data_IF_856137036871
#
_entry.id   IF_856137036871
#
_cell.length_a   1.000
_cell.length_b   1.000
_cell.length_c   1.000
_cell.angle_alpha   90.00
_cell.angle_beta   90.00
_cell.angle_gamma   90.00
#
_symmetry.space_group_name_H-M   'P 1'
#
loop_
_entity.id
_entity.type
_entity.pdbx_description
1 polymer ?
#
# COMPACT_ATOMS: atom_id res chain seq x y z
N UNK A 1 -0.26 37.53 38.13
CA UNK A 1 -0.43 38.66 36.51
C UNK A 1 1.20 37.99 36.14
N UNK A 2 1.57 37.13 35.37
CA UNK A 2 1.12 36.79 33.78
C UNK A 2 1.69 35.75 33.38
N UNK A 3 0.41 34.95 32.71
CA UNK A 3 0.28 34.67 31.17
C UNK A 3 1.67 33.10 31.57
N UNK A 4 0.55 31.60 31.71
CA UNK A 4 1.52 30.75 30.83
C UNK A 4 0.80 30.74 29.02
N UNK A 5 1.86 30.22 28.48
CA UNK A 5 1.47 30.29 27.06
C UNK A 5 1.22 28.64 26.77
N UNK A 6 -0.20 28.18 26.55
CA UNK A 6 -0.79 26.71 26.05
C UNK A 6 -0.64 26.66 24.58
N UNK A 7 0.44 26.04 23.94
CA UNK A 7 0.44 25.99 22.78
C UNK A 7 -0.35 24.66 22.57
N UNK A 8 -1.42 24.70 21.82
CA UNK A 8 -2.80 24.19 21.25
C UNK A 8 -1.66 23.34 19.48
N UNK A 9 -1.45 22.30 19.52
CA UNK A 9 -1.36 21.42 17.96
C UNK A 9 -2.64 21.34 17.48
N UNK A 10 -2.68 22.10 16.45
CA UNK A 10 -4.52 21.90 16.05
C UNK A 10 -3.94 20.84 15.32
N UNK A 11 -5.10 19.51 15.60
CA UNK A 11 -4.85 18.26 14.52
C UNK A 11 -5.80 18.82 13.44
N UNK A 12 -4.94 18.90 12.06
CA UNK A 12 -5.50 19.19 10.86
C UNK A 12 -6.20 17.78 10.18
N UNK A 13 -7.62 17.23 10.92
CA UNK A 13 -8.36 16.51 9.39
C UNK A 13 -8.21 16.89 8.32
N UNK A 14 -7.10 15.92 7.79
CA UNK A 14 -7.46 16.47 6.16
C UNK A 14 -8.20 14.80 5.54
N UNK A 15 -9.53 15.38 5.02
CA UNK A 15 -10.26 14.10 4.37
C UNK A 15 -8.91 13.54 2.99
N UNK A 16 -9.05 12.05 2.74
CA UNK A 16 -8.35 11.21 2.31
C UNK A 16 -8.36 11.88 0.71
N UNK A 17 -7.50 12.04 -0.12
CA UNK A 17 -7.58 11.99 -1.68
C UNK A 17 -8.00 10.23 -2.01
N UNK A 18 -8.88 10.22 -2.69
CA UNK A 18 -9.93 8.92 -2.93
C UNK A 18 -8.70 8.62 -4.16
N UNK A 19 -7.83 7.28 -4.20
CA UNK A 19 -7.76 6.89 -5.18
C UNK A 19 -8.69 5.83 -5.97
N UNK A 20 -8.77 6.38 -7.03
CA UNK A 20 -9.87 6.11 -8.22
C UNK A 20 -10.42 4.59 -7.96
N UNK A 21 -11.22 4.16 -7.30
CA UNK A 21 -12.57 3.24 -8.11
C UNK A 21 -13.13 3.27 -8.52
N UNK A 22 -12.66 2.69 -9.91
CA UNK A 22 -13.62 2.00 -11.18
C UNK A 22 -14.50 3.47 -11.97
N UNK A 23 -13.73 3.64 -12.76
CA UNK A 23 -14.05 4.72 -13.70
C UNK A 23 -15.09 3.67 -15.03
N UNK A 24 -16.67 4.56 -14.37
CA UNK A 24 -17.83 3.92 -15.39
C UNK A 24 -17.48 4.16 -16.99
N UNK A 25 -17.70 3.12 -17.88
CA UNK A 25 -17.48 3.88 -19.19
C UNK A 25 -19.26 3.98 -19.67
N UNK A 26 -19.16 4.73 -20.46
CA UNK A 26 -20.35 5.25 -21.21
C UNK A 26 -20.84 4.59 -22.45
N UNK A 27 -21.56 4.05 -22.34
CA UNK A 27 -22.60 3.35 -23.50
C UNK A 27 -22.40 4.31 -25.14
N UNK A 28 -21.50 3.75 -25.71
CA UNK A 28 -21.78 4.70 -27.27
C UNK A 28 -22.41 3.33 -28.48
N UNK A 29 -23.35 4.29 -28.91
CA UNK A 29 -24.73 3.63 -29.84
C UNK A 29 -23.99 2.92 -30.77
N UNK A 30 -24.71 2.04 -31.71
CA UNK A 30 -24.53 1.23 -33.37
C UNK A 30 -24.17 2.63 -34.31
N UNK A 31 -23.29 1.68 -35.17
CA UNK A 31 -23.92 2.00 -36.69
C UNK A 31 -23.08 1.31 -37.24
N UNK A 32 -23.93 0.73 -38.45
CA UNK A 32 -23.92 -1.03 -38.88
C UNK A 32 -23.08 -0.85 -40.06
N UNK A 33 -22.29 -1.43 -40.46
CA UNK A 33 -22.29 -1.84 -42.13
C UNK A 33 -21.83 -3.37 -42.13
N UNK A 34 -22.50 -4.56 -42.72
CA UNK A 34 -22.49 -6.33 -43.03
C UNK A 34 -21.31 -5.99 -44.51
N UNK A 35 -21.41 -6.99 -45.48
CA UNK A 35 -21.26 -8.90 -44.38
C UNK A 35 -20.10 -9.55 -45.24
N UNK A 36 -20.60 -11.03 -44.62
CA UNK A 36 -18.81 -11.95 -45.33
C UNK A 36 -19.89 -13.44 -44.81
N UNK A 37 -20.62 -14.14 -45.78
CA UNK A 37 -20.69 -15.63 -45.44
C UNK A 37 -19.38 -16.50 -45.43
N UNK A 38 -20.11 -17.88 -44.16
CA UNK A 38 -19.95 -19.22 -44.73
C UNK A 38 -20.36 -20.03 -43.98
N UNK A 39 -21.44 -20.99 -44.10
CA UNK A 39 -21.94 -21.81 -43.96
C UNK A 39 -20.89 -23.37 -43.13
N UNK A 40 -21.20 -24.21 -42.35
CA UNK A 40 -21.76 -25.80 -42.40
C UNK A 40 -22.68 -25.94 -41.21
N UNK A 41 -23.71 -26.93 -41.40
CA UNK A 41 -24.28 -27.38 -40.74
C UNK A 41 -23.93 -28.52 -40.30
N UNK A 42 -24.40 -29.22 -38.62
CA UNK A 42 -25.68 -30.41 -38.95
C UNK A 42 -24.95 -30.41 -37.40
N UNK A 43 -26.59 -31.17 -36.54
CA UNK A 43 -26.33 -32.18 -35.46
C UNK A 43 -27.43 -31.95 -34.45
N UNK A 44 -29.00 -31.97 -34.73
CA UNK A 44 -29.79 -32.36 -33.74
C UNK A 44 -30.23 -33.07 -33.29
N UNK A 45 -30.74 -33.06 -32.06
CA UNK A 45 -31.47 -34.02 -31.12
C UNK A 45 -32.61 -33.27 -30.74
N UNK A 46 -33.33 -33.51 -30.19
CA UNK A 46 -35.38 -32.88 -29.84
C UNK A 46 -35.57 -33.51 -28.70
N UNK A 47 -35.84 -33.47 -27.89
CA UNK A 47 -37.58 -33.67 -27.25
C UNK A 47 -37.93 -33.60 -25.79
N UNK A 48 -38.63 -31.88 -26.07
CA UNK A 48 -40.19 -32.22 -25.82
C UNK A 48 -40.88 -32.23 -24.72
N UNK A 49 -40.91 -31.60 -23.85
CA UNK A 49 -42.42 -31.65 -23.45
C UNK A 49 -42.26 -30.47 -22.21
N UNK A 50 -43.78 -29.79 -22.05
CA UNK A 50 -45.31 -29.68 -22.36
C UNK A 50 -45.29 -28.46 -21.63
N UNK A 51 -46.15 -27.39 -22.36
CA UNK A 51 -47.09 -26.39 -21.72
C UNK A 51 -48.44 -27.49 -21.32
N UNK A 52 -48.54 -26.83 -20.15
CA UNK A 52 -50.51 -27.40 -19.57
C UNK A 52 -50.80 -25.94 -19.07
N UNK A 53 -51.48 -24.70 -19.22
CA UNK A 53 -52.63 -24.35 -18.16
C UNK A 53 -53.39 -25.51 -17.53
N UNK A 54 -53.80 -24.78 -16.07
CA UNK A 54 -55.29 -24.73 -15.85
C UNK A 54 -55.64 -24.66 -14.04
N UNK A 55 -55.79 -23.74 -13.71
CA UNK A 55 -57.20 -23.42 -12.51
C UNK A 55 -57.06 -24.75 -11.55
N UNK A 56 -57.28 -24.89 -10.28
CA UNK A 56 -58.06 -25.09 -9.37
C UNK A 56 -57.89 -24.17 -8.42
N UNK A 57 -59.40 -23.05 -8.02
CA UNK A 57 -59.46 -22.94 -6.79
C UNK A 57 -59.57 -23.82 -5.83
N UNK A 58 -59.50 -23.28 -4.42
CA UNK A 58 -59.62 -24.38 -3.32
C UNK A 58 -60.18 -23.45 -2.51
N UNK A 59 -61.70 -23.50 -2.07
CA UNK A 59 -62.92 -23.59 -1.26
C UNK A 59 -62.11 -23.31 0.57
N UNK A 60 -62.42 -22.30 0.87
CA UNK A 60 -63.29 -21.70 2.19
C UNK A 60 -64.51 -21.35 2.19
N UNK A 61 -65.18 -22.26 2.61
CA UNK A 61 -66.64 -22.03 3.05
C UNK A 61 -66.77 -22.16 4.15
N UNK A 62 -67.97 -21.82 4.90
CA UNK A 62 -68.30 -21.68 6.06
C UNK A 62 -67.69 -20.84 7.54
N UNK A 63 -68.40 -20.23 7.96
CA UNK A 63 -70.13 -19.81 8.12
C UNK A 63 -70.08 -19.03 9.48
N UNK A 64 -71.49 -18.50 9.01
CA UNK A 64 -72.28 -17.47 10.35
C UNK A 64 -72.20 -16.35 10.87
N UNK A 65 -72.74 -15.64 10.89
CA UNK A 65 -72.85 -14.22 12.33
C UNK A 65 -73.10 -13.13 11.97
N UNK A 66 -74.19 -12.77 11.30
CA UNK A 66 -74.83 -11.28 11.04
C UNK A 66 -75.55 -11.64 12.32
N UNK A 67 -75.62 -10.72 13.44
CA UNK A 67 -75.99 -10.24 14.36
C UNK A 67 -76.03 -8.56 14.68
N UNK A 68 -76.97 -8.23 14.25
CA UNK A 68 -77.04 -6.52 14.30
C UNK A 68 -77.28 -5.85 15.57
N UNK A 69 -76.33 -5.49 15.91
CA UNK A 69 -76.42 -5.10 17.21
C UNK A 69 -76.23 -3.60 17.11
N UNK A 70 -77.40 -3.03 17.25
CA UNK A 70 -77.79 -1.71 17.57
C UNK A 70 -76.53 -1.01 18.07
N UNK A 71 -75.55 -0.55 18.04
CA UNK A 71 -74.50 0.81 17.94
C UNK A 71 -75.60 2.01 19.16
N UNK A 72 -75.39 1.67 19.87
CA UNK A 72 -76.04 2.85 21.11
C UNK A 72 -75.05 3.79 21.51
N UNK A 73 -75.02 5.06 20.32
CA UNK A 73 -74.55 6.06 20.80
C UNK A 73 -74.53 6.71 22.05
N UNK A 74 -73.32 5.99 22.92
CA UNK A 74 -73.16 6.80 24.50
C UNK A 74 -72.83 8.03 24.41
N UNK A 75 -73.00 8.99 24.37
CA UNK A 75 -72.97 10.27 24.29
C UNK A 75 -71.94 10.62 25.62
N UNK A 76 -70.73 10.70 25.39
CA UNK A 76 -69.71 10.94 26.39
C UNK A 76 -70.34 11.76 27.85
N UNK A 77 -70.71 11.25 29.33
CA UNK A 77 -71.19 12.42 29.61
C UNK A 77 -69.67 13.29 30.10
N UNK A 78 -70.65 14.68 30.50
CA UNK A 78 -69.06 15.67 30.39
C UNK A 78 -68.26 15.09 31.52
N UNK A 79 -67.13 15.62 31.56
CA UNK A 79 -66.28 15.32 32.09
C UNK A 79 -65.88 15.76 33.79
N UNK A 80 -65.74 14.89 34.59
CA UNK A 80 -65.87 15.89 35.50
C UNK A 80 -65.41 17.06 36.04
N UNK A 81 -65.74 18.09 36.83
CA UNK A 81 -64.87 19.45 37.37
C UNK A 81 -64.12 19.53 37.62
N UNK A 82 -62.79 19.93 37.12
CA UNK A 82 -61.69 19.78 37.34
C UNK A 82 -61.48 21.03 38.57
N UNK A 83 -60.95 20.14 39.20
CA UNK A 83 -60.49 20.97 40.59
C UNK A 83 -59.25 21.82 40.91
N UNK A 84 -59.43 23.07 40.88
CA UNK A 84 -58.63 23.88 40.70
C UNK A 84 -56.90 23.27 41.46
N UNK A 85 -56.28 22.14 42.18
CA UNK A 85 -55.74 21.74 42.50
C UNK A 85 -54.93 21.29 41.16
N UNK A 86 -55.63 20.71 40.11
CA UNK A 86 -54.99 20.04 39.15
C UNK A 86 -53.86 20.73 37.87
N UNK A 87 -54.17 22.25 38.55
CA UNK A 87 -53.62 22.72 37.09
C UNK A 87 -52.04 23.21 37.53
N UNK A 88 -51.64 22.91 38.30
CA UNK A 88 -50.13 23.54 38.91
C UNK A 88 -49.84 22.16 38.94
N UNK A 89 -48.28 21.90 38.51
CA UNK A 89 -47.72 20.74 38.63
C UNK A 89 -46.55 20.72 39.49
N UNK A 90 -46.43 20.16 40.77
CA UNK A 90 -45.43 19.92 41.88
C UNK A 90 -44.40 21.19 41.88
N UNK A 91 -43.92 21.58 41.02
CA UNK A 91 -42.95 22.35 40.57
C UNK A 91 -43.38 24.12 40.71
N UNK A 92 -44.69 24.07 41.20
CA UNK A 92 -45.36 25.51 40.56
C UNK A 92 -46.02 26.25 39.10
N UNK A 93 -45.45 25.35 38.30
CA UNK A 93 -45.40 25.79 36.77
C UNK A 93 -47.25 25.02 36.14
N UNK A 94 -47.29 25.96 35.45
CA UNK A 94 -48.96 25.58 34.98
C UNK A 94 -49.03 24.45 34.20
N UNK A 95 -49.56 23.70 33.98
CA UNK A 95 -49.37 22.41 33.19
C UNK A 95 -50.66 22.39 31.75
N UNK A 96 -49.61 23.20 30.81
CA UNK A 96 -50.44 23.45 29.36
C UNK A 96 -50.54 22.53 28.83
N UNK A 97 -51.75 21.95 29.30
CA UNK A 97 -52.81 20.84 28.51
C UNK A 97 -53.47 21.67 27.53
N UNK A 98 -53.00 22.11 26.22
CA UNK A 98 -53.40 22.57 24.99
C UNK A 98 -53.87 21.32 24.35
N UNK A 99 -54.65 21.24 23.98
CA UNK A 99 -55.10 19.69 22.82
C UNK A 99 -53.98 19.78 21.99
N UNK A 100 -53.33 20.42 21.57
CA UNK A 100 -51.61 20.62 20.45
C UNK A 100 -50.90 19.83 21.21
N UNK A 101 -50.75 20.36 22.29
CA UNK A 101 -49.24 19.58 23.12
C UNK A 101 -49.30 18.46 23.49
N UNK A 102 -50.61 18.23 23.63
CA UNK A 102 -50.80 16.76 23.80
C UNK A 102 -51.06 15.49 22.84
N UNK A 103 -51.75 16.31 21.81
CA UNK A 103 -51.65 15.17 20.71
C UNK A 103 -50.02 15.38 20.30
N UNK A 104 -49.02 16.26 20.20
CA UNK A 104 -47.95 16.06 20.18
C UNK A 104 -46.96 15.25 21.33
N UNK A 105 -47.35 15.31 22.75
CA UNK A 105 -46.86 14.47 23.40
C UNK A 105 -47.80 12.38 22.79
N UNK A 106 -48.54 12.58 22.92
CA UNK A 106 -49.34 11.21 22.23
C UNK A 106 -48.52 11.03 21.15
N UNK A 107 -48.37 11.74 20.09
CA UNK A 107 -47.68 11.77 18.71
C UNK A 107 -46.02 10.95 19.30
N UNK A 108 -45.26 11.73 19.97
CA UNK A 108 -43.90 11.33 20.63
C UNK A 108 -43.50 10.14 21.66
N UNK A 109 -44.98 9.67 22.75
CA UNK A 109 -45.09 8.34 23.06
C UNK A 109 -45.34 7.23 22.50
N UNK A 110 -45.81 7.40 21.26
CA UNK A 110 -46.47 6.55 19.98
C UNK A 110 -45.24 6.21 19.25
N UNK A 111 -44.46 7.62 19.01
CA UNK A 111 -42.94 7.30 18.18
C UNK A 111 -41.84 6.49 19.08
N UNK A 112 -42.17 6.40 20.52
CA UNK A 112 -40.96 6.37 20.98
C UNK A 112 -41.39 4.80 22.05
N UNK A 113 -43.01 4.29 21.75
CA UNK A 113 -43.46 2.56 22.05
C UNK A 113 -42.73 2.03 20.89
N UNK A 114 -42.88 2.64 19.88
CA UNK A 114 -42.69 2.01 18.11
C UNK A 114 -41.83 1.65 18.14
N UNK A 115 -40.96 2.40 18.78
CA UNK A 115 -39.30 2.04 19.11
C UNK A 115 -39.27 0.64 19.27
N UNK A 116 -38.47 -0.34 18.64
CA UNK A 116 -38.18 -2.22 18.68
C UNK A 116 -37.73 -1.97 20.27
N UNK A 117 -38.21 -2.61 21.06
CA UNK A 117 -36.79 -2.99 22.67
C UNK A 117 -35.55 -3.01 21.78
N UNK A 118 -34.66 -2.00 22.44
CA UNK A 118 -33.20 -2.12 22.07
C UNK A 118 -32.79 -3.04 22.14
N UNK A 119 -32.50 -3.64 20.80
CA UNK A 119 -32.11 -5.01 20.75
C UNK A 119 -30.82 -5.28 21.59
N UNK A 120 -30.94 -6.07 22.47
CA UNK A 120 -29.68 -6.38 23.59
C UNK A 120 -28.63 -6.79 22.36
N UNK A 121 -27.85 -6.49 21.60
CA UNK A 121 -26.72 -7.31 21.25
C UNK A 121 -26.57 -7.64 19.34
N UNK A 122 -27.50 -6.71 18.97
CA UNK A 122 -26.99 -6.52 17.18
C UNK A 122 -25.79 -6.11 16.94
N UNK A 123 -25.08 -5.26 16.89
CA UNK A 123 -23.73 -4.54 16.73
C UNK A 123 -22.37 -5.88 17.03
N UNK A 124 -21.57 -5.64 16.35
CA UNK A 124 -19.99 -5.94 16.05
C UNK A 124 -19.54 -5.74 17.33
N UNK A 125 -19.52 -4.46 18.17
CA UNK A 125 -19.03 -4.22 19.37
C UNK A 125 -19.28 -5.01 20.36
N UNK A 126 -20.37 -6.10 20.90
CA UNK A 126 -20.54 -6.93 21.80
C UNK A 126 -19.85 -8.09 22.19
N UNK A 127 -19.15 -8.12 20.66
CA UNK A 127 -18.23 -9.29 20.39
C UNK A 127 -16.90 -9.09 21.18
N UNK A 128 -16.09 -10.43 22.10
CA UNK A 128 -15.05 -10.57 22.86
C UNK A 128 -14.16 -9.61 21.79
N UNK A 129 -12.49 -9.19 22.25
CA UNK A 129 -12.04 -8.34 20.99
C UNK A 129 -11.33 -9.25 20.76
N UNK A 130 -10.72 -10.74 20.93
CA UNK A 130 -10.40 -11.84 20.58
C UNK A 130 -11.00 -12.57 18.92
N UNK A 131 -12.66 -12.14 19.14
CA UNK A 131 -13.30 -12.33 17.60
C UNK A 131 -13.27 -11.56 16.86
N UNK A 132 -13.19 -9.84 17.73
CA UNK A 132 -13.25 -9.09 16.80
C UNK A 132 -12.04 -9.45 15.82
N UNK A 133 -10.82 -8.95 16.57
CA UNK A 133 -9.38 -9.06 15.95
C UNK A 133 -9.17 -10.37 15.03
N UNK A 134 -9.85 -11.29 15.70
CA UNK A 134 -9.87 -12.72 14.28
C UNK A 134 -10.57 -12.24 13.11
N UNK A 135 -12.10 -11.78 13.27
CA UNK A 135 -12.96 -10.81 11.86
C UNK A 135 -12.08 -10.55 11.02
N UNK A 136 -11.82 -9.33 11.95
CA UNK A 136 -10.17 -8.20 11.35
C UNK A 136 -9.31 -8.69 10.43
N UNK A 137 -8.47 -10.05 10.72
CA UNK A 137 -7.81 -10.37 10.34
C UNK A 137 -7.61 -10.94 9.20
N UNK A 138 -9.26 -11.79 8.66
CA UNK A 138 -9.57 -11.84 7.43
C UNK A 138 -9.97 -11.01 6.19
N UNK A 139 -9.97 -10.00 6.98
CA UNK A 139 -10.32 -8.42 5.95
C UNK A 139 -9.04 -8.10 5.04
N UNK A 140 -9.27 -7.45 3.99
CA UNK A 140 -7.83 -6.60 3.45
C UNK A 140 -7.48 -5.75 3.95
N UNK A 141 -6.13 -5.38 3.73
CA UNK A 141 -5.68 -3.60 4.39
C UNK A 141 -6.99 -2.55 4.01
N UNK A 142 -7.33 -2.53 2.84
CA UNK A 142 -7.93 -1.52 2.13
C UNK A 142 -9.89 -1.93 2.30
N UNK A 143 -9.89 -2.80 2.79
CA UNK A 143 -11.40 -3.16 3.87
C UNK A 143 -11.60 -2.51 4.98
N UNK A 144 -9.82 -2.69 5.67
CA UNK A 144 -10.20 -2.41 7.55
C UNK A 144 -9.28 -0.47 6.83
N UNK A 145 -9.14 -0.19 5.88
CA UNK A 145 -9.12 1.16 6.22
C UNK A 145 -9.99 2.27 5.80
N UNK A 146 -11.40 1.33 4.80
CA UNK A 146 -12.39 1.90 4.09
C UNK A 146 -13.49 1.50 5.98
N UNK A 147 -12.95 0.56 6.89
CA UNK A 147 -13.81 0.66 8.22
C UNK A 147 -13.89 1.38 9.22
N UNK A 148 -12.47 1.90 8.92
CA UNK A 148 -12.23 2.85 10.02
C UNK A 148 -13.04 4.41 9.75
N UNK A 149 -13.48 4.51 8.72
CA UNK A 149 -14.08 5.53 8.15
C UNK A 149 -15.40 5.66 8.29
N UNK A 150 -15.81 4.47 8.84
CA UNK A 150 -17.50 3.84 9.11
C UNK A 150 -18.33 4.45 10.50
N UNK A 151 -17.12 4.69 11.12
CA UNK A 151 -17.52 5.30 12.93
C UNK A 151 -16.19 5.75 13.43
N UNK A 152 -16.78 6.45 14.35
CA UNK A 152 -15.67 6.50 15.38
C UNK A 152 -15.28 5.18 16.46
N UNK A 153 -15.93 4.90 16.81
CA UNK A 153 -15.66 3.99 17.73
C UNK A 153 -14.98 2.74 16.79
N UNK A 154 -15.20 2.67 15.86
CA UNK A 154 -14.74 1.74 14.60
C UNK A 154 -12.94 2.07 14.24
N UNK A 155 -12.78 3.22 14.15
CA UNK A 155 -11.28 4.09 14.23
C UNK A 155 -10.74 3.71 15.12
N UNK A 156 -11.27 4.19 16.17
CA UNK A 156 -10.26 4.00 17.63
C UNK A 156 -9.94 2.59 17.96
N UNK A 157 -10.95 1.95 17.79
CA UNK A 157 -10.73 0.11 18.41
C UNK A 157 -9.57 0.07 17.32
N UNK A 158 -10.12 0.03 16.00
CA UNK A 158 -9.07 -0.61 14.82
C UNK A 158 -7.45 -0.01 15.13
N UNK A 159 -7.44 1.76 15.40
CA UNK A 159 -6.06 2.29 15.75
C UNK A 159 -6.01 1.78 16.80
N UNK A 160 -6.06 1.74 17.86
CA UNK A 160 -5.94 1.05 19.46
C UNK A 160 -4.76 -0.82 19.24
N UNK A 161 -5.30 -1.48 18.10
CA UNK A 161 -5.17 -2.90 18.15
C UNK A 161 -4.43 -3.40 16.77
N UNK A 162 -4.03 -1.86 16.32
CA UNK A 162 -3.09 -1.90 14.65
C UNK A 162 -2.28 -2.88 14.50
N UNK A 163 -1.14 -2.96 15.73
CA UNK A 163 0.08 -3.47 15.88
C UNK A 163 -0.70 -5.10 15.36
N UNK A 164 -1.66 -5.43 16.37
CA UNK A 164 -1.97 -6.61 16.68
C UNK A 164 -2.30 -7.29 15.43
N UNK A 165 -3.91 -6.99 15.18
CA UNK A 165 -4.28 -7.86 13.96
C UNK A 165 -3.44 -7.44 12.24
N UNK A 166 -2.83 -6.38 12.06
CA UNK A 166 -2.08 -5.66 11.32
C UNK A 166 -1.12 -7.46 10.79
N UNK A 167 -0.48 -7.36 11.89
CA UNK A 167 0.61 -8.76 11.61
C UNK A 167 -0.09 -10.37 11.38
N UNK A 168 -0.85 -10.16 11.77
CA UNK A 168 -1.76 -11.85 11.66
C UNK A 168 -2.31 -11.16 10.50
N UNK A 169 -2.67 -10.45 9.76
CA UNK A 169 -2.92 -10.18 8.35
C UNK A 169 -1.65 -9.81 7.14
N UNK A 170 -0.72 -9.98 7.50
CA UNK A 170 0.17 -9.43 7.11
C UNK A 170 1.22 -10.98 6.95
N UNK A 171 1.27 -11.77 8.05
CA UNK A 171 1.65 -13.48 7.98
C UNK A 171 0.92 -14.22 7.29
N UNK A 172 -1.01 -14.26 7.36
CA UNK A 172 -1.46 -14.88 6.50
C UNK A 172 -1.36 -14.47 4.89
N UNK A 173 -1.47 -13.39 4.68
CA UNK A 173 -1.53 -13.10 2.69
C UNK A 173 -0.40 -12.99 2.16
N UNK A 174 0.59 -12.09 2.71
CA UNK A 174 1.79 -11.53 2.72
C UNK A 174 3.27 -11.84 3.02
N UNK A 175 3.06 -13.13 3.34
CA UNK A 175 4.42 -14.14 4.13
C UNK A 175 5.67 -13.76 3.19
N UNK A 176 5.58 -14.00 1.73
CA UNK A 176 6.77 -13.62 0.65
C UNK A 176 7.11 -12.38 0.50
N UNK A 177 6.16 -11.40 0.36
CA UNK A 177 6.13 -10.10 0.42
C UNK A 177 6.52 -8.81 1.51
N UNK A 178 6.21 -9.55 2.70
CA UNK A 178 6.81 -9.05 3.74
C UNK A 178 8.11 -9.01 3.70
N UNK A 179 8.78 -10.17 3.97
CA UNK A 179 10.51 -10.27 3.63
C UNK A 179 11.40 -9.41 2.74
N UNK A 180 10.47 -9.25 1.50
CA UNK A 180 11.71 -8.64 0.63
C UNK A 180 11.12 -6.85 0.71
N UNK A 181 10.09 -6.65 1.13
CA UNK A 181 9.61 -5.31 1.36
C UNK A 181 9.62 -4.76 2.37
N UNK A 182 10.94 -4.56 3.22
CA UNK A 182 11.28 -4.18 4.41
C UNK A 182 11.14 -2.68 4.54
N UNK A 183 10.70 -2.43 5.75
CA UNK A 183 10.43 -0.81 6.26
C UNK A 183 12.06 -0.02 6.65
N UNK A 184 12.37 0.66 5.60
CA UNK A 184 13.55 1.22 6.43
C UNK A 184 13.63 1.99 7.78
N UNK A 185 14.32 2.15 8.37
CA UNK A 185 14.57 2.50 10.15
C UNK A 185 14.46 3.88 9.98
N UNK A 186 13.53 4.67 11.12
CA UNK A 186 13.47 6.00 11.28
C UNK A 186 14.61 6.71 11.77
N UNK A 187 14.55 7.87 11.81
CA UNK A 187 16.14 8.50 12.63
C UNK A 187 15.66 8.36 13.84
N UNK A 188 14.56 8.78 14.71
CA UNK A 188 14.07 8.82 15.90
C UNK A 188 14.42 7.55 16.54
N UNK A 189 14.58 5.88 16.22
CA UNK A 189 14.82 5.17 16.42
C UNK A 189 16.06 4.21 16.38
N UNK A 190 17.06 5.10 16.06
CA UNK A 190 18.68 5.11 15.27
C UNK A 190 19.20 5.65 16.71
N UNK A 191 20.25 4.92 17.36
CA UNK A 191 21.24 5.66 18.46
C UNK A 191 21.77 7.06 17.76
N UNK A 192 21.46 8.11 18.86
CA UNK A 192 21.49 9.55 18.41
C UNK A 192 23.44 9.81 18.46
N UNK A 193 24.02 9.08 19.12
CA UNK A 193 25.75 9.08 18.90
C UNK A 193 25.67 9.01 17.34
N UNK A 194 24.47 8.27 16.20
CA UNK A 194 25.17 7.94 15.16
C UNK A 194 25.10 9.31 14.31
N UNK A 195 23.78 9.75 14.74
CA UNK A 195 23.24 11.22 13.66
C UNK A 195 24.13 12.23 13.00
N UNK A 196 25.16 12.36 13.44
CA UNK A 196 25.88 13.69 12.94
C UNK A 196 26.41 12.75 11.84
N UNK A 197 27.33 11.54 12.26
CA UNK A 197 27.21 10.63 10.76
C UNK A 197 26.79 10.48 9.83
N UNK A 198 25.55 10.35 9.83
CA UNK A 198 24.59 9.97 8.83
C UNK A 198 23.92 11.08 8.29
N UNK A 199 24.04 12.40 8.96
CA UNK A 199 23.48 13.44 8.52
C UNK A 199 25.11 14.73 7.30
N UNK A 200 25.78 13.94 7.77
CA UNK A 200 27.64 14.63 7.11
C UNK A 200 26.84 15.14 5.99
N UNK A 201 27.49 16.26 5.49
CA UNK A 201 27.26 16.72 3.82
C UNK A 201 27.46 16.26 3.29
N UNK A 202 28.66 15.80 2.95
CA UNK A 202 29.40 15.16 2.25
C UNK A 202 29.27 13.72 2.06
N UNK A 203 28.78 12.95 3.20
CA UNK A 203 27.89 11.62 2.70
C UNK A 203 26.84 12.08 1.83
N UNK A 204 25.86 12.80 2.28
CA UNK A 204 24.77 13.70 1.68
C UNK A 204 24.70 13.66 0.32
N UNK A 205 26.01 14.43 -0.02
CA UNK A 205 26.05 14.83 -1.02
C UNK A 205 26.62 13.73 -2.73
N UNK A 206 27.51 12.81 -1.66
CA UNK A 206 27.83 11.22 -1.92
C UNK A 206 26.78 10.42 -2.23
N UNK A 207 25.78 10.05 -1.39
CA UNK A 207 24.57 9.26 -1.89
C UNK A 207 24.11 9.34 -2.93
N UNK A 208 24.52 9.37 -4.08
CA UNK A 208 24.53 9.67 -5.68
C UNK A 208 23.19 8.47 -5.79
N UNK A 209 22.56 7.32 -4.79
CA UNK A 209 21.84 6.45 -5.20
C UNK A 209 20.69 6.81 -5.51
N UNK A 210 19.54 8.00 -4.87
CA UNK A 210 18.49 8.67 -5.28
C UNK A 210 18.63 9.96 -6.80
N UNK A 211 19.78 10.21 -6.60
CA UNK A 211 19.98 11.03 -7.34
C UNK A 211 19.78 10.46 -9.63
N UNK A 212 19.94 9.25 -9.33
CA UNK A 212 19.68 8.52 -10.79
C UNK A 212 18.29 8.01 -11.10
N UNK A 213 17.17 7.70 -10.44
CA UNK A 213 15.83 7.66 -10.18
C UNK A 213 15.16 8.96 -10.75
N UNK A 214 14.04 9.10 -11.72
CA UNK A 214 13.37 10.04 -12.09
C UNK A 214 12.02 9.47 -10.92
N UNK A 215 11.54 9.00 -10.55
CA UNK A 215 10.53 8.41 -10.48
C UNK A 215 10.75 8.52 -8.62
N UNK A 216 11.15 7.86 -7.85
CA UNK A 216 11.77 8.15 -6.70
C UNK A 216 12.24 9.43 -6.31
N UNK A 217 11.19 9.82 -5.22
CA UNK A 217 11.65 10.93 -4.33
C UNK A 217 13.18 10.54 -3.44
N UNK A 218 13.88 11.12 -3.00
CA UNK A 218 14.71 11.24 -2.35
C UNK A 218 14.32 11.44 -0.42
N UNK A 219 15.11 9.73 0.08
CA UNK A 219 13.85 10.03 1.30
C UNK A 219 15.15 11.20 2.44
N UNK A 220 13.82 11.84 3.33
CA UNK A 220 14.11 13.13 3.87
C UNK A 220 15.53 12.58 5.04
N UNK A 221 16.54 12.67 4.94
CA UNK A 221 17.40 12.62 6.39
C UNK A 221 17.12 12.53 7.36
N UNK A 222 16.29 13.85 7.98
CA UNK A 222 15.90 14.13 9.23
C UNK A 222 15.04 12.90 9.76
N UNK A 223 14.44 12.48 8.65
CA UNK A 223 13.22 11.37 9.11
C UNK A 223 13.71 10.37 9.45
N UNK A 224 14.30 9.74 8.28
CA UNK A 224 14.81 8.30 7.90
C UNK A 224 16.32 8.32 7.87
N UNK A 225 16.63 7.05 8.57
CA UNK A 225 17.85 6.70 8.63
C UNK A 225 18.37 6.69 6.83
N UNK A 226 19.58 7.20 7.12
CA UNK A 226 20.20 7.14 5.38
C UNK A 226 21.23 6.00 5.42
N UNK A 227 21.06 4.88 5.86
CA UNK A 227 22.64 4.09 5.54
C UNK A 227 22.11 3.51 4.41
N UNK A 228 22.88 2.39 4.03
CA UNK A 228 22.48 2.21 2.46
C UNK A 228 21.47 1.20 2.40
N UNK A 229 21.28 0.39 3.49
CA UNK A 229 20.25 -0.48 3.96
C UNK A 229 18.72 0.28 3.49
N UNK A 230 18.73 1.36 4.67
CA UNK A 230 17.71 2.11 4.86
C UNK A 230 17.23 2.76 3.44
N UNK A 231 18.24 3.16 1.98
CA UNK A 231 17.73 4.11 1.87
C UNK A 231 16.93 3.00 0.11
N UNK A 232 18.22 2.12 0.60
CA UNK A 232 17.64 0.64 -0.63
C UNK A 232 15.64 0.55 -0.55
N UNK A 233 15.50 0.34 0.92
CA UNK A 233 14.30 0.11 1.53
C UNK A 233 13.12 0.87 1.44
N UNK A 234 13.38 2.16 1.28
CA UNK A 234 12.86 3.49 0.61
C UNK A 234 12.55 3.38 -0.78
N UNK A 235 13.91 3.30 -1.33
CA UNK A 235 13.41 3.41 -3.14
C UNK A 235 12.91 2.29 -3.34
N UNK A 236 12.63 1.02 -3.11
CA UNK A 236 11.65 -0.27 -3.10
C UNK A 236 10.51 -0.38 -2.58
N UNK A 237 9.93 0.59 -1.07
CA UNK A 237 8.80 1.24 -1.37
C UNK A 237 7.87 2.12 -2.56
N UNK A 238 8.78 3.36 -2.74
CA UNK A 238 8.44 4.44 -3.63
C UNK A 238 8.52 3.75 -5.06
N UNK A 239 8.97 2.54 -5.59
CA UNK A 239 9.44 2.11 -6.65
C UNK A 239 7.50 1.24 -6.97
N UNK A 240 7.19 0.27 -5.92
CA UNK A 240 5.71 -0.16 -5.68
C UNK A 240 5.01 0.42 -5.76
N UNK A 241 4.72 1.58 -5.41
CA UNK A 241 3.90 2.55 -5.41
C UNK A 241 3.60 2.94 -6.96
N UNK A 242 4.85 3.49 -6.90
CA UNK A 242 4.95 4.03 -8.39
C UNK A 242 4.04 3.26 -10.01
N UNK A 243 4.91 2.16 -9.67
CA UNK A 243 4.86 1.00 -10.24
C UNK A 243 3.02 0.25 -10.47
N UNK A 244 2.53 0.85 -8.83
CA UNK A 244 1.19 0.15 -9.06
C UNK A 244 0.10 1.25 -9.71
N UNK A 245 0.49 2.30 -9.32
CA UNK A 245 -0.07 3.97 -10.49
C UNK A 245 -0.13 3.27 -11.87
N UNK A 246 0.34 2.95 -12.66
CA UNK A 246 1.40 2.52 -13.66
C UNK A 246 0.53 1.39 -14.43
N UNK A 247 -0.06 0.13 -13.68
CA UNK A 247 -0.63 -0.97 -14.19
C UNK A 247 -1.42 -0.54 -14.91
N UNK A 248 -2.90 0.34 -14.65
CA UNK A 248 -3.57 0.83 -16.07
C UNK A 248 -3.42 0.76 -16.68
N UNK A 249 -2.31 1.37 -17.28
CA UNK A 249 -1.45 1.86 -18.51
C UNK A 249 -0.92 0.73 -18.82
N UNK A 250 -0.19 0.10 -18.01
CA UNK A 250 0.15 -1.00 -18.79
C UNK A 250 -0.78 -2.32 -19.01
N UNK A 251 -2.30 -2.18 -18.49
CA UNK A 251 -2.55 -3.27 -18.93
C UNK A 251 -3.96 -2.94 -20.21
N UNK A 252 -3.98 -1.53 -20.22
CA UNK A 252 -4.68 -1.22 -20.90
C UNK A 252 -3.73 -1.31 -22.90
N UNK A 253 -2.38 -1.35 -22.39
CA UNK A 253 -1.35 -1.30 -23.58
C UNK A 253 -1.12 0.35 -23.99
N UNK A 254 -1.68 0.85 -23.38
CA UNK A 254 -1.50 2.99 -23.41
C UNK A 254 0.16 3.00 -22.96
N UNK A 255 0.98 3.83 -23.62
CA UNK A 255 2.26 4.07 -23.35
C UNK A 255 2.85 4.86 -21.96
N UNK A 256 3.37 4.53 -21.26
CA UNK A 256 3.96 5.54 -20.15
C UNK A 256 4.12 6.44 -20.93
N UNK A 257 3.96 7.57 -20.43
CA UNK A 257 4.80 9.15 -20.49
C UNK A 257 6.05 9.18 -19.90
N UNK A 258 7.11 8.95 -21.04
CA UNK A 258 8.37 8.85 -21.15
C UNK A 258 9.17 10.74 -20.68
N UNK A 259 9.84 10.72 -19.87
CA UNK A 259 10.18 12.30 -19.38
C UNK A 259 11.68 12.50 -20.45
N UNK A 260 11.93 13.28 -20.84
CA UNK A 260 13.12 13.77 -21.63
C UNK A 260 14.37 14.02 -20.45
N UNK A 261 15.21 13.41 -21.05
CA UNK A 261 16.36 13.73 -20.16
C UNK A 261 16.75 15.23 -19.90
N UNK A 262 17.09 15.41 -18.61
CA UNK A 262 17.20 16.94 -17.73
C UNK A 262 15.73 17.86 -17.84
N UNK A 263 14.77 17.38 -17.88
CA UNK A 263 13.27 17.84 -17.52
C UNK A 263 12.62 17.42 -16.46
N UNK A 264 11.92 18.17 -15.63
CA UNK A 264 11.48 17.82 -14.73
C UNK A 264 10.18 18.39 -14.67
N UNK A 265 8.73 17.34 -15.24
CA UNK A 265 7.39 18.07 -15.37
C UNK A 265 6.98 18.04 -14.31
N UNK A 266 5.91 18.85 -13.84
CA UNK A 266 5.50 19.22 -12.54
C UNK A 266 4.77 17.96 -12.39
N UNK A 267 3.90 17.25 -13.24
CA UNK A 267 3.07 16.03 -13.35
C UNK A 267 4.07 14.96 -12.56
N UNK A 268 5.43 14.93 -13.05
CA UNK A 268 5.59 13.78 -12.03
C UNK A 268 6.56 14.53 -11.16
N UNK A 269 6.28 15.50 -10.55
CA UNK A 269 7.25 16.28 -8.95
C UNK A 269 6.04 15.81 -8.22
N UNK A 270 5.11 16.31 -8.68
CA UNK A 270 3.48 16.08 -7.85
C UNK A 270 3.19 14.26 -7.35
N UNK A 271 3.42 13.55 -8.55
CA UNK A 271 2.85 12.14 -8.55
C UNK A 271 4.52 11.43 -7.82
N UNK A 272 5.31 11.83 -7.28
CA UNK A 272 6.43 11.21 -7.14
C UNK A 272 6.16 11.56 -5.58
N UNK A 273 5.80 13.18 -5.11
CA UNK A 273 5.35 13.41 -4.13
C UNK A 273 4.22 12.70 -3.11
N UNK A 274 3.15 12.52 -3.95
CA UNK A 274 2.23 11.97 -3.48
C UNK A 274 2.66 10.21 -2.87
N UNK A 275 3.35 9.39 -3.84
CA UNK A 275 4.03 8.43 -3.72
C UNK A 275 4.97 8.67 -2.14
N UNK A 276 5.46 9.54 -2.57
CA UNK A 276 6.68 9.48 -1.15
C UNK A 276 5.71 9.68 0.10
N UNK A 277 4.42 10.54 0.15
CA UNK A 277 3.24 10.56 1.16
C UNK A 277 2.70 9.15 1.58
N UNK A 278 3.06 8.30 0.60
CA UNK A 278 1.94 7.14 1.57
C UNK A 278 2.95 6.19 2.07
N UNK A 279 4.09 6.45 1.35
CA UNK A 279 5.42 5.76 1.99
C UNK A 279 5.67 5.95 3.48
N UNK A 280 5.53 7.04 3.47
CA UNK A 280 6.11 7.95 4.59
C UNK A 280 4.70 6.89 5.78
N UNK A 281 3.62 7.40 5.60
CA UNK A 281 2.47 7.27 6.10
C UNK A 281 2.56 5.36 6.63
N UNK A 282 3.15 4.23 5.66
CA UNK A 282 3.71 3.37 5.73
C UNK A 282 4.67 3.15 6.69
N UNK A 283 6.01 4.17 6.86
CA UNK A 283 6.87 4.09 7.86
C UNK A 283 6.21 4.03 9.52
N UNK A 284 4.61 5.02 9.78
CA UNK A 284 4.10 5.26 10.86
C UNK A 284 2.71 4.42 11.01
N UNK A 285 2.58 3.65 10.18
CA UNK A 285 1.22 2.64 10.01
C UNK A 285 1.41 1.73 10.32
N UNK A 286 1.42 0.62 10.57
CA UNK A 286 1.28 -1.04 9.83
C UNK A 286 0.63 -1.12 8.90
N UNK A 287 -1.07 -0.78 9.12
CA UNK A 287 -1.89 -0.81 8.29
C UNK A 287 -1.81 -0.08 7.04
N UNK A 288 -1.35 1.32 7.00
CA UNK A 288 -0.42 1.25 5.79
C UNK A 288 0.57 1.22 4.85
N UNK A 289 1.23 -0.01 5.85
CA UNK A 289 2.22 -0.69 5.68
C UNK A 289 1.57 -2.36 4.80
N UNK A 290 0.55 -2.64 5.64
CA UNK A 290 -0.11 -3.68 4.74
C UNK A 290 -0.60 -3.27 3.41
N UNK A 291 -1.27 -1.94 3.72
CA UNK A 291 -1.17 -1.74 2.30
C UNK A 291 -0.80 -1.44 1.13
N UNK A 292 0.57 -1.14 1.53
CA UNK A 292 1.65 -1.36 0.10
C UNK A 292 1.68 -2.61 -0.49
N UNK A 293 1.69 -3.71 0.96
CA UNK A 293 1.60 -5.03 0.63
C UNK A 293 0.99 -5.44 -0.61
N UNK A 294 -0.71 -5.02 0.07
CA UNK A 294 -1.73 -5.57 -0.95
C UNK A 294 -1.38 -4.85 -2.13
N UNK A 295 -1.34 -3.62 -2.40
CA UNK A 295 -1.42 -2.84 -3.52
C UNK A 295 -0.15 -3.49 -4.71
N UNK A 296 1.27 -3.48 -3.96
CA UNK A 296 2.34 -4.80 -4.80
C UNK A 296 1.95 -6.42 -5.30
N UNK A 297 0.80 -6.81 -4.35
CA UNK A 297 0.43 -8.13 -4.53
C UNK A 297 -0.55 -8.14 -6.00
N UNK A 298 -1.55 -6.94 -5.96
CA UNK A 298 -2.65 -6.86 -7.02
C UNK A 298 -1.43 -6.64 -7.95
N UNK A 299 -0.68 -5.71 -8.06
CA UNK A 299 0.27 -5.01 -9.44
C UNK A 299 0.97 -6.42 -9.74
N UNK A 300 1.93 -7.32 -9.16
CA UNK A 300 2.47 -8.53 -9.44
C UNK A 300 1.62 -9.41 -9.91
N UNK A 301 0.35 -9.90 -9.31
CA UNK A 301 -0.71 -10.46 -9.77
C UNK A 301 -0.85 -10.19 -11.72
N UNK A 302 -1.51 -8.90 -11.45
CA UNK A 302 -1.78 -8.36 -13.08
C UNK A 302 -0.69 -8.33 -13.72
N UNK A 303 0.54 -7.96 -13.50
CA UNK A 303 1.39 -8.17 -14.08
C UNK A 303 1.98 -9.73 -14.81
N UNK A 304 1.92 -10.65 -14.17
CA UNK A 304 1.78 -11.67 -14.35
C UNK A 304 1.13 -12.36 -14.99
N UNK A 305 0.01 -12.10 -14.73
CA UNK A 305 -1.35 -12.60 -15.93
C UNK A 305 -1.39 -12.17 -17.46
N UNK A 306 -0.86 -10.36 -17.30
CA UNK A 306 -0.34 -9.67 -18.48
C UNK A 306 0.42 -10.63 -19.15
N UNK A 307 1.68 -10.95 -19.06
CA UNK A 307 2.74 -11.71 -19.24
C UNK A 307 2.17 -13.31 -19.80
N UNK A 308 1.32 -13.73 -18.74
CA UNK A 308 1.03 -15.24 -19.56
C UNK A 308 -0.08 -15.15 -20.28
N UNK A 309 -0.39 -14.20 -20.64
CA UNK A 309 -1.97 -13.95 -21.72
C UNK A 309 -0.87 -13.62 -23.48
N UNK A 310 0.16 -13.13 -23.12
CA UNK A 310 1.02 -13.17 -23.77
C UNK A 310 1.79 -14.00 -25.35
N UNK A 311 1.13 -14.00 -26.18
CA UNK A 311 1.36 -14.87 -26.80
C UNK A 311 2.98 -15.48 -27.50
N UNK A 312 3.52 -14.22 -27.75
CA UNK A 312 5.07 -14.16 -27.50
C UNK A 312 6.01 -14.43 -26.71
N UNK A 313 5.36 -14.82 -25.44
CA UNK A 313 6.55 -15.00 -24.44
C UNK A 313 5.94 -16.80 -23.84
N UNK A 314 7.16 -17.38 -24.96
CA UNK A 314 6.84 -18.55 -24.47
C UNK A 314 7.51 -19.15 -22.64
N UNK A 315 8.62 -18.75 -22.56
CA UNK A 315 8.23 -19.08 -20.91
C UNK A 315 7.41 -18.38 -19.89
N UNK A 316 6.93 -19.37 -19.27
CA UNK A 316 6.31 -18.55 -18.03
C UNK A 316 7.20 -18.52 -16.92
N UNK A 317 7.46 -17.95 -16.15
CA UNK A 317 8.37 -17.41 -15.49
C UNK A 317 8.04 -18.24 -13.87
N UNK A 318 6.52 -17.46 -13.43
CA UNK A 318 5.51 -17.70 -12.52
C UNK A 318 4.60 -18.26 -12.93
N UNK A 319 4.39 -19.72 -12.33
CA UNK A 319 2.97 -20.29 -12.11
C UNK A 319 1.58 -19.86 -11.15
N UNK A 320 0.78 -19.05 -11.58
CA UNK A 320 0.08 -18.63 -10.86
C UNK A 320 -1.22 -19.04 -11.45
N UNK A 321 -1.89 -19.62 -10.86
CA UNK A 321 -3.37 -20.70 -11.18
C UNK A 321 -4.86 -19.35 -11.08
N UNK A 322 -5.82 -19.71 -11.70
CA UNK A 322 -6.89 -18.57 -11.28
C UNK A 322 -7.36 -18.67 -9.61
N UNK A 323 -7.22 -19.85 -9.19
CA UNK A 323 -6.94 -19.95 -7.24
C UNK A 323 -6.28 -19.19 -6.68
N UNK A 324 -4.98 -18.97 -7.62
CA UNK A 324 -3.63 -18.49 -6.45
C UNK A 324 -4.64 -16.48 -6.87
N UNK A 325 -5.24 -16.06 -7.76
CA UNK A 325 -5.10 -14.96 -7.94
C UNK A 325 -6.55 -14.43 -7.11
N UNK A 326 -7.60 -15.36 -6.94
CA UNK A 326 -8.85 -15.39 -6.15
C UNK A 326 -8.61 -15.52 -4.31
N UNK A 327 -7.64 -16.38 -4.03
CA UNK A 327 -6.87 -16.35 -2.83
C UNK A 327 -6.96 -15.01 -2.06
N UNK A 328 -6.15 -14.09 -3.10
CA UNK A 328 -5.84 -12.64 -2.50
C UNK A 328 -4.39 -12.79 -1.26
N UNK A 329 -3.29 -14.01 -1.71
CA UNK A 329 -2.59 -13.95 -1.43
C UNK A 329 -1.50 -14.33 -1.77
N UNK A 330 -0.08 -14.20 -1.68
CA UNK A 330 1.37 -14.01 -2.08
C UNK A 330 1.70 -15.50 -2.10
N UNK A 331 1.40 -16.32 -1.63
CA UNK A 331 1.50 -18.23 -1.62
C UNK A 331 2.12 -18.77 -3.07
N UNK A 332 1.83 -18.35 -4.22
CA UNK A 332 1.97 -18.87 -5.61
C UNK A 332 3.66 -18.32 -5.76
N UNK A 333 3.83 -17.06 -5.28
CA UNK A 333 5.32 -16.64 -5.18
C UNK A 333 6.64 -17.40 -4.45
N UNK A 334 5.96 -18.51 -3.54
CA UNK A 334 6.84 -19.60 -3.04
C UNK A 334 7.42 -20.43 -4.41
N UNK A 335 6.67 -20.57 -5.35
CA UNK A 335 7.06 -21.40 -6.43
C UNK A 335 8.14 -20.81 -6.98
N UNK A 336 8.82 -21.96 -7.71
CA UNK A 336 10.08 -21.72 -8.18
C UNK A 336 10.36 -20.03 -9.47
N UNK A 337 10.91 -19.62 -9.33
CA UNK A 337 10.80 -18.11 -10.46
C UNK A 337 12.51 -17.87 -10.53
N UNK A 338 12.38 -16.38 -11.50
CA UNK A 338 13.90 -16.08 -11.35
C UNK A 338 14.15 -14.74 -10.50
N UNK A 339 15.11 -14.79 -9.84
CA UNK A 339 15.39 -13.58 -9.23
C UNK A 339 14.88 -12.50 -9.85
N UNK A 340 14.32 -11.15 -8.54
CA UNK A 340 14.28 -10.09 -9.28
C UNK A 340 14.90 -9.05 -8.15
N UNK A 341 16.45 -9.13 -8.12
CA UNK A 341 17.02 -8.12 -7.42
C UNK A 341 16.95 -6.90 -7.68
N UNK A 342 16.83 -6.66 -9.48
CA UNK A 342 17.23 -5.47 -10.11
C UNK A 342 16.61 -4.29 -10.12
N UNK A 343 16.66 -3.29 -9.67
CA UNK A 343 15.46 -1.68 -9.17
C UNK A 343 15.75 -1.62 -10.70
N UNK A 344 13.94 -1.25 -11.15
CA UNK A 344 13.51 -0.60 -12.34
C UNK A 344 14.13 0.80 -12.66
N UNK A 345 15.24 0.94 -13.13
CA UNK A 345 15.75 2.36 -13.21
C UNK A 345 15.04 3.40 -13.82
N UNK A 346 14.15 2.54 -14.70
CA UNK A 346 13.13 3.60 -15.49
C UNK A 346 11.85 3.17 -15.44
N UNK A 347 11.13 3.90 -15.79
CA UNK A 347 9.31 2.95 -16.11
C UNK A 347 9.04 2.59 -17.37
N UNK A 348 10.39 2.54 -18.24
CA UNK A 348 10.09 1.71 -19.51
C UNK A 348 10.43 0.26 -19.10
N UNK A 349 10.89 0.02 -17.77
CA UNK A 349 11.24 -1.51 -17.38
C UNK A 349 10.04 -1.92 -16.63
N UNK A 350 9.17 -1.33 -16.25
CA UNK A 350 7.35 -2.02 -16.22
C UNK A 350 7.25 -2.69 -16.94
N UNK A 351 7.54 -2.20 -18.31
CA UNK A 351 6.89 -3.05 -19.20
C UNK A 351 7.51 -4.80 -19.29
N UNK A 352 8.59 -4.84 -19.21
CA UNK A 352 9.19 -6.45 -18.60
C UNK A 352 8.87 -7.09 -17.55
N UNK A 353 8.28 -5.98 -16.79
CA UNK A 353 8.49 -6.79 -14.92
C UNK A 353 7.42 -7.39 -14.59
N UNK A 354 7.64 -8.59 -14.57
CA UNK A 354 6.56 -9.75 -14.31
C UNK A 354 6.32 -9.85 -12.77
N UNK A 355 7.48 -9.72 -11.81
CA UNK A 355 7.35 -8.87 -10.71
C UNK A 355 8.39 -8.43 -9.73
N UNK A 356 8.14 -7.68 -9.36
CA UNK A 356 9.30 -7.26 -8.35
C UNK A 356 9.39 -7.44 -6.84
N UNK A 357 10.59 -8.03 -6.62
CA UNK A 357 10.93 -9.24 -5.31
C UNK A 357 11.96 -9.06 -4.81
N UNK A 358 12.47 -7.43 -4.50
CA UNK A 358 13.97 -6.59 -4.01
C UNK A 358 14.38 -7.65 -2.50
N UNK A 359 15.08 -7.49 -2.56
CA UNK A 359 16.12 -8.51 -1.67
C UNK A 359 15.48 -10.23 -1.65
N UNK A 360 15.37 -10.68 -2.41
CA UNK A 360 15.11 -12.34 -2.87
C UNK A 360 16.02 -12.70 -3.95
N UNK A 361 16.25 -14.15 -3.72
CA UNK A 361 17.13 -14.70 -4.92
C UNK A 361 16.27 -16.30 -4.89
N UNK A 362 16.56 -16.60 -5.98
CA UNK A 362 15.99 -18.36 -6.01
C UNK A 362 17.79 -19.29 -6.04
N UNK A 363 18.29 -19.99 -5.15
CA UNK A 363 19.19 -20.92 -5.30
C UNK A 363 18.50 -22.12 -5.83
N UNK A 364 19.21 -22.38 -7.17
CA UNK A 364 19.35 -23.61 -7.89
C UNK A 364 19.90 -24.86 -6.48
N UNK A 365 21.07 -24.66 -6.03
CA UNK A 365 21.31 -25.65 -5.18
C UNK A 365 21.01 -25.83 -3.69
N UNK A 366 19.67 -25.33 -2.87
CA UNK A 366 19.29 -25.49 -2.27
C UNK A 366 17.75 -25.50 -2.52
N UNK A 367 17.39 -25.53 -3.82
CA UNK A 367 15.95 -25.41 -4.18
C UNK A 367 14.85 -24.31 -3.55
N UNK A 368 15.17 -23.46 -3.11
CA UNK A 368 14.49 -22.42 -1.89
C UNK A 368 14.68 -20.81 -2.28
N UNK A 369 13.88 -20.35 -2.04
CA UNK A 369 14.15 -18.67 -1.51
C UNK A 369 15.01 -18.31 -0.90
N UNK A 370 16.12 -17.71 -0.85
CA UNK A 370 16.85 -17.10 -0.14
C UNK A 370 16.43 -15.36 0.32
N UNK A 371 15.97 -15.26 1.07
CA UNK A 371 16.67 -13.63 1.55
C UNK A 371 17.70 -12.78 1.92
N UNK A 372 17.47 -11.75 1.27
CA UNK A 372 18.68 -11.00 1.53
C UNK A 372 19.04 -10.79 2.99
N UNK A 373 20.09 -10.96 3.95
CA UNK A 373 20.21 -10.39 5.69
C UNK A 373 19.89 -9.28 5.48
N UNK A 374 19.88 -8.51 7.04
CA UNK A 374 19.33 -7.65 7.81
C UNK A 374 21.36 -6.85 7.40
N UNK A 375 21.12 -6.03 6.54
CA UNK A 375 22.95 -5.49 7.10
C UNK A 375 22.27 -4.23 7.68
N UNK A 376 21.32 -3.40 7.85
CA UNK A 376 21.47 -2.44 8.82
C UNK A 376 22.67 -2.11 9.74
N UNK A 377 22.42 -2.66 10.79
CA UNK A 377 23.30 -2.50 11.60
C UNK A 377 24.90 -2.41 11.41
N UNK A 378 24.86 -3.46 10.14
CA UNK A 378 26.59 -3.50 9.83
C UNK A 378 26.63 -1.84 8.95
N UNK A 379 25.86 -1.40 8.20
CA UNK A 379 25.47 -0.23 7.61
C UNK A 379 25.92 1.10 8.53
N UNK A 380 25.16 1.12 9.42
CA UNK A 380 25.34 1.72 10.21
C UNK A 380 26.99 1.70 11.04
N UNK A 381 27.64 1.07 11.63
CA UNK A 381 28.74 0.60 11.85
C UNK A 381 30.09 1.47 10.92
N UNK A 382 29.57 1.29 9.55
CA UNK A 382 30.50 1.71 8.43
C UNK A 382 30.72 2.95 8.79
N UNK A 383 29.14 3.46 8.72
CA UNK A 383 28.80 5.02 8.14
C UNK A 383 29.76 5.55 10.23
N UNK A 384 29.28 5.01 10.67
CA UNK A 384 29.91 5.69 12.50
C UNK A 384 31.56 5.70 12.45
N UNK A 385 32.21 4.55 11.61
CA UNK A 385 33.86 4.41 11.41
C UNK A 385 34.22 5.26 10.42
N UNK A 386 33.31 5.49 9.37
CA UNK A 386 34.24 6.74 8.46
C UNK A 386 33.85 7.97 8.63
N UNK A 387 32.69 8.17 9.39
CA UNK A 387 31.99 9.85 9.30
C UNK A 387 31.72 10.26 10.67
N UNK A 388 32.37 9.16 11.53
CA UNK A 388 31.90 9.52 13.31
C UNK A 388 33.19 10.45 13.68
N UNK A 389 32.88 11.68 14.14
CA UNK A 389 33.99 12.43 14.64
C UNK A 389 34.74 11.60 16.23
N UNK A 390 35.50 10.74 15.84
CA UNK A 390 36.75 10.10 16.42
C UNK A 390 36.91 11.36 17.39
N UNK A 391 36.09 10.57 18.54
CA UNK A 391 36.38 11.79 20.09
C UNK A 391 37.60 11.73 19.85
N UNK A 392 38.10 13.53 20.10
CA UNK A 392 39.42 13.77 20.27
C UNK A 392 39.97 12.95 21.28
N UNK A 393 41.29 12.20 20.75
CA UNK A 393 42.08 11.53 22.12
C UNK A 393 43.50 11.77 21.63
N UNK A 394 44.33 12.77 21.43
CA UNK A 394 45.74 13.26 20.29
C UNK A 394 46.34 11.61 20.24
N UNK A 395 46.91 11.45 18.94
CA UNK A 395 48.24 11.49 18.66
C UNK A 395 49.03 12.07 17.46
N UNK A 396 49.30 13.32 18.11
CA UNK A 396 50.42 13.34 17.21
C UNK A 396 51.09 12.89 17.02
N UNK A 397 51.30 11.93 15.70
CA UNK A 397 52.22 11.36 15.24
C UNK A 397 53.34 12.21 14.75
N UNK A 398 54.36 12.65 15.59
CA UNK A 398 55.58 13.50 15.42
C UNK A 398 56.32 11.83 14.01
N UNK A 399 56.19 12.70 13.03
CA UNK A 399 57.45 12.28 11.96
C UNK A 399 58.70 12.46 12.31
N UNK A 400 59.18 11.54 13.18
CA UNK A 400 60.81 11.25 13.25
C UNK A 400 60.90 10.40 12.81
N UNK A 401 62.08 11.14 11.35
CA UNK A 401 62.74 10.30 10.77
C UNK A 401 64.36 9.65 11.95
N UNK A 402 64.30 8.59 11.67
CA UNK A 402 65.54 7.73 12.06
C UNK A 402 66.59 7.34 11.20
N UNK A 403 67.10 8.44 10.18
CA UNK A 403 67.95 7.13 10.04
C UNK A 403 69.02 6.51 10.82
N UNK A 404 69.25 5.36 10.49
CA UNK A 404 70.65 4.46 10.56
C UNK A 404 70.96 3.61 10.14
N UNK A 405 72.12 3.05 9.39
CA UNK A 405 72.66 2.34 8.38
C UNK A 405 73.19 0.68 9.25
N UNK A 406 73.44 -0.20 8.58
CA UNK A 406 74.72 -0.96 8.88
C UNK A 406 73.76 -2.41 9.54
N UNK A 407 73.98 -3.72 9.44
CA UNK A 407 74.75 -4.59 8.59
C UNK A 407 74.55 -5.45 9.13
N UNK A 408 74.89 -6.64 8.16
CA UNK A 408 75.68 -8.62 8.14
C UNK A 408 75.33 -9.41 8.85
N UNK A 409 74.81 -10.17 8.05
CA UNK A 409 75.37 -11.88 8.79
C UNK A 409 74.10 -11.86 8.09
N UNK A 410 74.14 -13.18 6.99
CA UNK A 410 74.33 -14.83 6.80
C UNK A 410 73.25 -15.55 7.44
N UNK A 411 72.88 -16.60 7.08
CA UNK A 411 72.75 -17.47 6.31
C UNK A 411 71.92 -18.81 5.79
N UNK A 412 71.45 -19.19 4.55
CA UNK A 412 71.04 -20.67 4.41
C UNK A 412 69.47 -20.92 3.98
N UNK A 413 69.10 -20.93 2.88
CA UNK A 413 68.71 -22.02 2.51
C UNK A 413 67.25 -22.93 3.34
N UNK A 414 65.93 -23.09 2.52
CA UNK A 414 65.75 -23.67 1.31
C UNK A 414 64.56 -24.04 0.87
N UNK A 415 64.12 -23.98 -0.16
CA UNK A 415 62.95 -24.40 -1.61
C UNK A 415 61.41 -23.75 -1.07
N UNK A 416 61.03 -23.60 -2.07
CA UNK A 416 60.00 -23.99 -3.19
C UNK A 416 59.89 -22.66 -4.26
N UNK A 417 59.66 -22.72 -5.45
CA UNK A 417 59.39 -23.62 -6.71
C UNK A 417 58.02 -22.25 -7.30
N UNK A 418 58.38 -21.62 -8.28
CA UNK A 418 58.26 -21.81 -9.50
C UNK A 418 56.43 -22.27 -9.71
N UNK A 419 55.73 -21.36 -10.53
CA UNK A 419 55.43 -20.59 -11.67
C UNK A 419 54.65 -19.25 -11.74
N UNK A 420 54.46 -17.83 -12.88
CA UNK A 420 54.56 -17.25 -13.81
C UNK A 420 53.31 -17.24 -14.59
N UNK A 421 52.92 -15.95 -14.44
CA UNK A 421 52.66 -15.28 -15.47
C UNK A 421 52.12 -13.87 -15.52
N UNK A 422 53.08 -12.81 -16.28
CA UNK A 422 53.59 -11.91 -16.88
C UNK A 422 51.94 -11.35 -16.93
N UNK A 423 52.08 -10.05 -17.18
CA UNK A 423 51.74 -9.00 -17.66
C UNK A 423 52.22 -7.77 -18.62
N UNK A 424 51.27 -7.95 -19.64
CA UNK A 424 51.51 -6.71 -20.72
C UNK A 424 51.70 -5.49 -20.09
N UNK A 425 52.67 -4.81 -20.34
CA UNK A 425 52.28 -3.15 -20.31
C UNK A 425 51.81 -2.46 -21.74
N UNK A 426 51.63 -1.61 -21.78
CA UNK A 426 50.88 -0.76 -22.87
C UNK A 426 51.54 -0.58 -24.42
N UNK A 427 51.12 -0.57 -25.52
CA UNK A 427 51.87 -0.09 -26.52
C UNK A 427 50.86 0.99 -27.32
N UNK A 428 51.92 2.51 -27.30
CA UNK A 428 51.38 3.73 -27.96
C UNK A 428 51.51 3.40 -30.02
N UNK A 429 51.03 3.84 -30.16
CA UNK A 429 52.05 4.40 -31.97
C UNK A 429 51.58 6.18 -31.77
N UNK A 430 53.13 6.72 -32.07
CA UNK A 430 53.81 7.58 -32.99
C UNK A 430 52.76 8.55 -34.18
N UNK A 431 52.91 9.79 -33.80
CA UNK A 431 52.83 10.87 -34.61
C UNK A 431 53.37 10.53 -36.28
N UNK A 432 52.45 10.94 -37.48
CA UNK A 432 52.89 11.79 -37.98
C UNK A 432 51.99 12.69 -38.89
N UNK A 433 52.38 14.06 -39.00
CA UNK A 433 52.15 14.86 -39.27
C UNK A 433 52.14 14.70 -41.14
N UNK A 434 51.51 15.24 -41.93
CA UNK A 434 51.37 16.91 -42.36
C UNK A 434 50.53 17.27 -43.99
N UNK A 435 49.77 18.24 -43.75
CA UNK A 435 49.22 19.08 -45.09
C UNK A 435 47.66 18.80 -45.22
N UNK A 436 47.50 19.58 -45.45
CA UNK A 436 47.21 21.14 -45.21
C UNK A 436 45.54 21.31 -46.16
N UNK A 437 45.32 22.84 -45.15
CA UNK A 437 44.68 23.93 -46.20
C UNK A 437 43.81 23.85 -46.95
N UNK A 438 42.01 24.60 -47.06
CA UNK A 438 42.14 25.68 -46.29
C UNK A 438 40.30 25.57 -46.48
N UNK A 439 39.19 27.06 -45.86
CA UNK A 439 38.29 27.05 -45.97
C UNK A 439 37.73 27.88 -46.84
N UNK A 440 36.83 27.71 -46.78
CA UNK A 440 34.88 28.52 -47.89
C UNK A 440 34.03 27.67 -47.92
N UNK A 441 32.91 28.02 -47.94
CA UNK A 441 32.24 29.57 -47.73
C UNK A 441 30.13 28.67 -47.51
N UNK A 442 29.58 29.07 -46.83
CA UNK A 442 28.21 29.53 -46.73
C UNK A 442 27.84 30.14 -47.84
N UNK A 443 26.82 30.43 -48.69
CA UNK A 443 25.68 30.53 -48.42
C UNK A 443 24.31 29.76 -49.01
N UNK A 444 23.01 29.10 -48.39
CA UNK A 444 22.28 30.19 -48.51
C UNK A 444 21.02 29.44 -47.96
#
# INVERSE_FOLDING_TARGET
MTKEASTSFALVDMLAPELPATISVPATEETASHPGHSASEHGSTVLTNGDLSQDLDDMTLDGEGSDSAHEFHMVPGPPPPVISSERVAADGNLTIRSKRTERQRKRLEKKASKRPPKSIGTGLFPLPDELLLSIFANLRPSDLLRLQQTCTSMREYLRTWESVFVKEVIARRYACLEPCLRLPALMKDIDPSIHPALLHPERQGGMGIHKKFQHVLPADPTCICTCLTCILRWNSLCLVVDFAHWQPNLDSGTPIPMIPRGKFPVWNEDLVAENAKIVQRALISPLWYARVLEVHLNSTTRSIRRHAANQGNRRRRFRMAKEDEMSGTDEFLQRSGPPTMDFPFHRDNYYMLESYLPNRGWSSDLERWLYMPDWHERDLHWVSERWGETSSSGKSSSMQQATDQGGTGTEATEKQSCNSATIPAPTQPTENTENAHRPLELPK
#
